data_IF_581144077455
#
_entry.id   IF_581144077455
#
_cell.length_a   1.000
_cell.length_b   1.000
_cell.length_c   1.000
_cell.angle_alpha   90.00
_cell.angle_beta   90.00
_cell.angle_gamma   90.00
#
_symmetry.space_group_name_H-M   'P 1'
#
loop_
_entity.id
_entity.type
_entity.pdbx_description
1 polymer ?
#
# COMPACT_ATOMS: atom_id res chain seq x y z
N UNK A 1 -3.71 -3.56 9.28
CA UNK A 1 -4.77 -3.69 8.44
C UNK A 1 -4.78 -4.65 7.30
N UNK A 2 -6.18 -5.41 7.00
CA UNK A 2 -6.06 -6.28 6.07
C UNK A 2 -5.70 -5.56 4.80
N UNK A 3 -4.86 -6.74 4.24
CA UNK A 3 -4.19 -6.75 2.70
C UNK A 3 -5.16 -6.35 1.61
N UNK A 4 -6.27 -7.25 1.60
CA UNK A 4 -7.18 -6.30 0.76
C UNK A 4 -7.73 -5.23 0.83
N UNK A 5 -8.07 -4.76 2.09
CA UNK A 5 -8.49 -3.24 2.25
C UNK A 5 -7.31 -2.71 2.00
N UNK A 6 -6.26 -2.56 2.08
CA UNK A 6 -5.17 -2.13 1.28
C UNK A 6 -4.99 -1.50 0.42
N UNK A 7 -5.32 -2.98 -0.57
CA UNK A 7 -5.06 -2.62 -1.89
C UNK A 7 -6.70 -2.33 -2.84
N UNK A 8 -7.79 -1.94 -1.95
CA UNK A 8 -8.90 -1.02 -2.19
C UNK A 8 -8.43 0.63 -2.11
N UNK A 9 -7.72 1.13 -0.82
CA UNK A 9 -7.10 2.04 -0.66
C UNK A 9 -6.35 2.83 -1.17
N UNK A 10 -5.59 1.80 -1.89
CA UNK A 10 -4.22 1.85 -2.99
C UNK A 10 -4.97 2.36 -4.14
N UNK A 11 -6.14 1.33 -5.01
CA UNK A 11 -6.73 1.25 -6.05
C UNK A 11 -7.07 2.45 -6.24
N UNK A 12 -7.96 2.93 -5.10
CA UNK A 12 -8.92 4.08 -4.78
C UNK A 12 -8.16 5.12 -5.50
N UNK A 13 -6.88 5.78 -4.55
CA UNK A 13 -5.90 6.42 -4.64
C UNK A 13 -4.94 6.67 -6.24
N UNK A 14 -4.51 5.62 -6.37
CA UNK A 14 -4.56 5.53 -7.76
C UNK A 14 -5.70 5.99 -8.82
N UNK A 15 -6.48 5.87 -8.66
CA UNK A 15 -7.38 6.02 -9.54
C UNK A 15 -8.36 7.46 -9.54
N UNK A 16 -8.10 7.74 -8.21
CA UNK A 16 -8.73 9.60 -7.68
C UNK A 16 -10.14 9.30 -7.59
N UNK A 17 -10.41 8.12 -7.38
CA UNK A 17 -11.64 7.79 -6.81
C UNK A 17 -11.76 7.17 -5.70
N UNK A 18 -12.97 7.22 -4.81
CA UNK A 18 -13.88 6.72 -3.81
C UNK A 18 -13.22 5.27 -3.63
N UNK A 19 -12.82 4.37 -2.41
CA UNK A 19 -12.84 2.79 -2.29
C UNK A 19 -14.20 2.09 -3.07
N UNK A 20 -15.38 3.02 -2.58
CA UNK A 20 -16.58 1.75 -2.95
C UNK A 20 -16.59 2.38 -4.47
N UNK A 21 -16.10 3.00 -5.16
CA UNK A 21 -16.14 3.36 -6.42
C UNK A 21 -14.86 2.71 -7.49
N UNK A 22 -13.81 1.91 -6.80
CA UNK A 22 -12.89 1.01 -7.32
C UNK A 22 -13.52 -0.14 -8.01
N UNK A 23 -13.09 -0.74 -9.11
CA UNK A 23 -13.73 -1.92 -9.95
C UNK A 23 -13.30 -2.99 -8.56
N UNK A 24 -13.49 -4.38 -8.98
CA UNK A 24 -12.90 -5.48 -8.40
C UNK A 24 -11.88 -5.63 -9.08
N UNK A 25 -11.51 -5.74 -10.40
CA UNK A 25 -10.48 -6.00 -11.27
C UNK A 25 -9.32 -5.04 -10.73
N UNK A 26 -9.18 -3.69 -10.82
CA UNK A 26 -8.36 -2.72 -10.56
C UNK A 26 -8.42 -3.38 -8.85
N UNK A 27 -8.99 -3.05 -7.63
CA UNK A 27 -8.44 -4.18 -6.21
C UNK A 27 -7.72 -5.16 -6.81
N UNK A 28 -7.97 -6.23 -7.59
CA UNK A 28 -7.61 -7.58 -7.41
C UNK A 28 -5.88 -7.04 -8.25
N UNK A 29 -5.99 -6.89 -9.20
CA UNK A 29 -4.29 -5.96 -9.69
C UNK A 29 -3.35 -5.66 -8.74
N UNK A 30 -3.78 -4.40 -7.74
CA UNK A 30 -3.22 -3.72 -7.08
C UNK A 30 -3.08 -4.89 -5.53
N UNK A 31 -3.91 -5.40 -5.53
CA UNK A 31 -3.94 -6.89 -4.67
C UNK A 31 -2.70 -7.71 -4.83
N UNK A 32 -2.48 -8.05 -5.79
CA UNK A 32 -1.56 -8.86 -6.45
C UNK A 32 0.01 -8.61 -6.63
N UNK A 33 0.19 -6.52 -6.78
CA UNK A 33 1.21 -6.62 -6.83
C UNK A 33 1.89 -6.35 -5.36
N UNK A 34 0.42 -6.04 -4.79
CA UNK A 34 0.79 -5.56 -3.27
C UNK A 34 1.37 -7.39 -2.41
N UNK A 35 0.95 -8.29 -2.94
CA UNK A 35 1.41 -9.41 -2.23
C UNK A 35 2.90 -9.88 -2.81
N UNK A 36 2.88 -9.90 -4.15
CA UNK A 36 4.15 -10.02 -4.92
C UNK A 36 5.33 -9.40 -4.55
N UNK A 37 5.20 -7.97 -4.60
CA UNK A 37 6.63 -7.21 -5.01
C UNK A 37 6.10 -6.15 -3.91
N UNK A 38 5.23 -4.79 -3.64
CA UNK A 38 5.42 -4.03 -2.53
C UNK A 38 6.14 -4.63 -1.37
N UNK A 39 4.69 -5.46 -0.92
CA UNK A 39 4.52 -5.49 0.85
C UNK A 39 6.22 -6.17 1.25
N UNK A 40 6.51 -7.47 -0.09
CA UNK A 40 8.11 -8.04 0.36
C UNK A 40 9.34 -7.31 0.91
N UNK A 41 9.45 -6.08 -0.41
CA UNK A 41 10.21 -4.91 -0.56
C UNK A 41 10.09 -4.26 0.49
N UNK A 42 8.92 -3.73 1.13
CA UNK A 42 8.67 -2.95 2.61
C UNK A 42 8.83 -4.07 3.24
N UNK A 43 8.90 -5.03 3.73
CA UNK A 43 8.86 -5.51 4.72
C UNK A 43 10.35 -5.85 5.09
N UNK A 44 11.53 -6.02 3.75
CA UNK A 44 12.85 -6.27 3.95
C UNK A 44 13.52 -5.19 4.27
N UNK A 45 12.49 -4.06 3.89
CA UNK A 45 13.09 -2.77 4.19
C UNK A 45 13.17 -2.32 5.97
N UNK A 46 11.96 -3.23 6.23
CA UNK A 46 11.66 -2.54 8.15
C UNK A 46 10.33 -2.03 8.10
N UNK A 47 10.13 -1.40 6.63
CA UNK A 47 8.86 -0.28 6.94
C UNK A 47 7.54 -1.05 7.19
N UNK A 48 7.31 -2.19 7.11
CA UNK A 48 6.23 -2.98 7.51
C UNK A 48 6.47 -4.23 7.73
N UNK A 49 5.50 -4.83 9.08
CA UNK A 49 5.43 -5.83 9.04
C UNK A 49 4.19 -7.12 8.41
N UNK A 50 4.26 -7.93 7.59
CA UNK A 50 3.23 -8.46 6.72
C UNK A 50 3.24 -9.95 8.03
N UNK A 51 1.64 -10.48 8.24
CA UNK A 51 1.71 -11.75 9.30
C UNK A 51 0.76 -12.14 7.89
N UNK A 52 1.51 -13.36 7.20
CA UNK A 52 1.31 -14.22 6.38
C UNK A 52 -0.26 -14.79 6.33
N UNK A 53 -0.15 -15.12 7.90
CA UNK A 53 -1.66 -16.15 8.53
C UNK A 53 -2.91 -15.38 8.09
N UNK A 54 -2.67 -14.28 8.63
CA UNK A 54 -3.67 -13.30 9.01
C UNK A 54 -4.20 -12.36 8.00
N UNK A 55 -3.48 -12.64 7.17
CA UNK A 55 -3.06 -11.38 5.50
C UNK A 55 -3.27 -9.97 5.75
N UNK A 56 -2.55 -9.67 6.89
CA UNK A 56 -2.60 -8.34 7.50
C UNK A 56 -1.38 -7.52 7.16
N UNK A 57 -1.48 -6.18 6.91
CA UNK A 57 0.08 -5.01 6.93
C UNK A 57 -0.25 -4.64 8.13
N UNK A 58 1.59 -3.92 8.78
CA UNK A 58 0.75 -3.04 9.88
C UNK A 58 2.48 -2.57 9.39
N UNK A 59 2.42 -1.09 9.62
CA UNK A 59 3.35 -0.31 9.57
C UNK A 59 4.42 -0.23 10.91
N UNK A 60 5.71 -0.20 10.79
CA UNK A 60 6.20 -0.54 12.31
C UNK A 60 7.07 0.79 12.13
N UNK A 61 7.76 0.69 13.19
CA UNK A 61 8.45 2.06 13.50
C UNK A 61 8.95 3.35 12.53
N UNK A 62 9.61 2.51 11.95
CA UNK A 62 10.92 3.09 10.49
C UNK A 62 10.07 3.79 9.29
N UNK A 63 8.50 3.55 9.31
CA UNK A 63 7.84 3.79 8.31
C UNK A 63 7.71 5.52 8.65
N UNK A 64 7.90 5.79 9.87
CA UNK A 64 7.80 7.44 9.76
C UNK A 64 9.18 8.10 9.12
N UNK A 65 9.82 7.70 8.94
CA UNK A 65 11.26 7.62 8.26
C UNK A 65 10.66 8.53 7.03
N UNK A 66 10.40 7.61 6.14
CA UNK A 66 9.49 7.91 4.86
C UNK A 66 8.74 8.87 4.85
N UNK A 67 8.12 9.49 6.09
CA UNK A 67 7.44 11.05 5.76
C UNK A 67 7.53 11.81 5.18
N UNK A 68 9.01 12.26 5.32
CA UNK A 68 9.88 13.54 4.50
C UNK A 68 9.71 13.42 3.12
N UNK A 69 10.09 12.12 2.64
CA UNK A 69 10.50 11.88 1.36
C UNK A 69 9.45 11.84 0.57
N UNK A 70 8.06 11.44 1.06
CA UNK A 70 6.52 11.52 0.41
C UNK A 70 6.08 12.94 0.21
N UNK A 71 6.70 13.53 1.09
CA UNK A 71 5.94 15.22 1.25
C UNK A 71 6.51 15.66 0.28
N UNK A 72 7.81 15.76 -0.06
CA UNK A 72 8.23 15.83 -1.36
C UNK A 72 8.51 15.24 -2.52
N UNK A 73 7.70 14.06 -2.81
CA UNK A 73 7.39 13.39 -4.12
C UNK A 73 5.79 13.93 -4.34
N UNK A 74 5.06 14.79 -3.60
CA UNK A 74 3.63 15.21 -3.60
C UNK A 74 3.80 16.67 -4.48
N UNK A 75 4.89 17.18 -3.97
CA UNK A 75 5.49 18.66 -4.69
C UNK A 75 6.06 18.45 -6.11
N UNK A 76 6.55 17.18 -6.62
CA UNK A 76 6.82 17.40 -7.60
C UNK A 76 6.22 17.19 -8.68
N UNK A 77 6.41 18.28 -9.85
CA UNK A 77 5.72 18.41 -11.26
C UNK A 77 6.16 16.69 -12.15
N UNK A 78 5.11 15.91 -12.16
CA UNK A 78 5.34 15.09 -12.82
C UNK A 78 4.76 15.26 -14.53
#
# INVERSE_FOLDING_TARGET
MALADLADEVAASENGTGTTDVSKEDAKDVYVSLYHADIPKLAAADIVEYDQVQNTVTLTRNAAELRPLLDVADDWPL
#
